data_IF_148309018327
#
_entry.id   IF_148309018327
#
_cell.length_a   1.000
_cell.length_b   1.000
_cell.length_c   1.000
_cell.angle_alpha   90.00
_cell.angle_beta   90.00
_cell.angle_gamma   90.00
#
_symmetry.space_group_name_H-M   'P 1'
#
loop_
_entity.id
_entity.type
_entity.pdbx_description
1 polymer ?
#
# COMPACT_ATOMS: atom_id res chain seq x y z
N UNK A 1 -17.81 5.10 13.31
CA UNK A 1 -17.01 5.45 12.04
C UNK A 1 -16.53 4.22 11.12
N UNK A 2 -16.83 4.26 10.07
CA UNK A 2 -15.86 3.63 9.21
C UNK A 2 -14.16 4.29 9.07
N UNK A 3 -13.23 4.06 9.01
CA UNK A 3 -11.87 4.36 8.71
C UNK A 3 -10.81 3.62 8.47
N UNK A 4 -9.89 4.03 7.52
CA UNK A 4 -9.02 2.88 7.26
C UNK A 4 -8.20 2.65 8.17
N UNK A 5 -8.08 1.27 8.40
CA UNK A 5 -6.89 0.73 9.66
C UNK A 5 -5.72 -0.16 8.68
N UNK A 6 -4.69 -0.37 8.91
CA UNK A 6 -3.11 -0.80 8.77
C UNK A 6 -2.99 -1.61 9.65
N UNK A 7 -2.99 -3.34 8.89
CA UNK A 7 -2.70 -4.16 9.85
C UNK A 7 -1.34 -4.45 9.73
N UNK A 8 -0.26 -4.87 10.59
CA UNK A 8 0.83 -4.85 10.27
C UNK A 8 0.95 -6.88 10.90
N UNK A 9 1.00 -7.63 10.34
CA UNK A 9 1.59 -9.19 11.25
C UNK A 9 2.99 -9.37 10.42
N UNK A 10 3.80 -10.30 11.61
CA UNK A 10 4.92 -10.96 11.38
C UNK A 10 4.56 -12.30 11.48
N UNK A 11 5.29 -13.07 10.68
CA UNK A 11 4.55 -15.03 10.22
C UNK A 11 5.83 -15.61 10.33
N UNK A 12 5.99 -17.02 10.21
CA UNK A 12 6.67 -17.55 10.10
C UNK A 12 6.50 -17.74 9.02
N UNK A 13 7.98 -17.96 7.62
CA UNK A 13 7.73 -17.95 6.08
C UNK A 13 6.68 -19.49 5.76
N UNK A 14 5.50 -19.66 6.31
CA UNK A 14 4.76 -20.84 6.20
C UNK A 14 4.51 -20.80 4.76
N UNK A 15 3.78 -22.31 4.51
CA UNK A 15 2.79 -22.19 3.04
C UNK A 15 1.43 -22.00 3.49
N UNK A 16 0.86 -21.71 3.15
CA UNK A 16 -0.46 -21.04 3.57
C UNK A 16 -1.21 -20.29 4.14
N UNK A 17 0.09 -19.39 5.05
CA UNK A 17 -0.16 -18.15 5.74
C UNK A 17 -1.25 -17.19 5.42
N UNK A 18 -0.83 -16.70 4.39
CA UNK A 18 -1.95 -15.79 3.46
C UNK A 18 -3.50 -16.35 3.16
N UNK A 19 -3.25 -17.70 3.37
CA UNK A 19 -4.57 -17.61 3.04
C UNK A 19 -5.44 -18.01 3.92
N UNK A 20 -4.84 -18.26 5.47
CA UNK A 20 -5.02 -18.26 6.92
C UNK A 20 -5.46 -16.62 7.28
N UNK A 21 -4.96 -15.81 7.12
CA UNK A 21 -5.07 -14.13 7.07
C UNK A 21 -6.59 -14.10 6.50
N UNK A 22 -6.38 -14.35 5.35
CA UNK A 22 -7.12 -13.41 4.19
C UNK A 22 -8.73 -14.28 4.47
N UNK A 23 -8.97 -15.42 4.90
CA UNK A 23 -10.02 -16.63 5.70
C UNK A 23 -10.68 -15.48 6.87
N UNK A 24 -10.19 -14.61 7.54
CA UNK A 24 -10.42 -14.69 8.90
C UNK A 24 -11.09 -12.66 8.37
N UNK A 25 -10.34 -12.21 7.19
CA UNK A 25 -10.96 -10.73 6.68
C UNK A 25 -12.51 -11.64 5.90
N UNK A 26 -12.55 -12.32 5.17
CA UNK A 26 -13.60 -13.02 4.05
C UNK A 26 -14.87 -13.32 5.76
N UNK A 27 -14.60 -13.84 6.83
CA UNK A 27 -15.50 -14.04 7.84
C UNK A 27 -15.98 -13.25 8.20
N UNK A 28 -15.14 -12.03 8.15
CA UNK A 28 -15.91 -10.94 8.97
C UNK A 28 -16.64 -9.64 7.79
N UNK A 29 -16.38 -10.04 6.19
CA UNK A 29 -17.27 -9.55 5.51
C UNK A 29 -16.18 -8.43 5.34
N UNK A 30 -15.36 -8.12 5.57
CA UNK A 30 -14.04 -7.14 5.86
C UNK A 30 -13.19 -7.03 4.15
N UNK A 31 -13.38 -6.60 3.55
CA UNK A 31 -12.83 -5.85 1.71
C UNK A 31 -11.40 -5.44 2.13
N UNK A 32 -10.24 -6.08 1.69
CA UNK A 32 -9.01 -5.71 1.73
C UNK A 32 -8.71 -4.79 0.15
N UNK A 33 -8.30 -3.68 0.91
CA UNK A 33 -7.87 -2.36 0.13
C UNK A 33 -7.04 -2.97 -0.80
N UNK A 34 -5.69 -3.11 -0.14
CA UNK A 34 -4.22 -3.59 -0.12
C UNK A 34 -3.95 -4.37 0.58
N UNK A 35 -2.80 -5.34 -0.13
CA UNK A 35 -2.17 -6.98 0.81
C UNK A 35 -0.94 -6.32 -0.22
N UNK A 36 -0.17 -6.24 0.91
CA UNK A 36 1.48 -6.65 0.98
C UNK A 36 2.35 -7.55 2.15
N UNK A 37 2.87 -8.64 0.68
CA UNK A 37 3.52 -9.54 1.89
C UNK A 37 5.01 -9.83 1.22
N UNK A 38 5.78 -9.79 2.21
CA UNK A 38 7.57 -9.67 1.62
C UNK A 38 8.27 -10.30 2.88
N UNK A 39 9.52 -10.48 2.59
CA UNK A 39 10.12 -11.35 3.77
C UNK A 39 10.28 -9.69 4.98
N UNK A 40 10.59 -9.75 6.17
CA UNK A 40 10.75 -9.02 7.12
C UNK A 40 12.50 -8.87 7.12
N UNK A 41 13.19 -7.97 7.86
CA UNK A 41 14.57 -7.72 8.43
C UNK A 41 14.71 -8.94 9.07
N UNK A 42 14.58 -9.89 9.64
CA UNK A 42 14.42 -10.74 10.07
C UNK A 42 14.45 -11.93 9.44
N UNK A 43 15.22 -12.82 8.58
CA UNK A 43 15.56 -14.01 8.07
C UNK A 43 14.36 -15.38 8.43
N UNK A 44 13.77 -15.43 7.58
CA UNK A 44 12.41 -16.37 7.74
C UNK A 44 10.86 -16.03 8.26
N UNK A 45 10.87 -14.75 8.34
CA UNK A 45 9.68 -14.28 9.07
C UNK A 45 9.31 -13.06 7.82
N UNK A 46 8.17 -13.78 7.74
CA UNK A 46 7.06 -12.84 6.53
C UNK A 46 6.38 -11.68 7.70
N UNK A 47 6.53 -10.57 6.66
CA UNK A 47 6.01 -9.53 6.84
C UNK A 47 4.73 -9.33 5.97
N UNK A 48 3.59 -9.12 6.50
CA UNK A 48 2.22 -8.38 5.85
C UNK A 48 1.47 -7.41 6.39
N UNK A 49 1.16 -6.76 5.31
CA UNK A 49 0.85 -5.37 5.03
C UNK A 49 -0.75 -5.07 4.56
N UNK A 50 -1.89 -5.01 5.49
CA UNK A 50 -3.00 -5.18 5.24
C UNK A 50 -3.83 -3.48 4.83
N UNK A 51 -4.37 -3.09 4.78
CA UNK A 51 -4.94 -1.81 4.24
C UNK A 51 -6.71 -2.56 4.28
N UNK A 52 -7.58 -2.08 5.21
CA UNK A 52 -9.09 -1.99 4.73
C UNK A 52 -9.77 -0.70 5.81
N UNK A 53 -10.92 -0.84 5.08
CA UNK A 53 -11.91 0.19 5.67
C UNK A 53 -12.83 -0.67 6.42
N UNK A 54 -12.88 -0.23 7.96
CA UNK A 54 -13.74 -1.17 8.67
C UNK A 54 -14.08 -0.39 10.09
N UNK A 55 -14.51 -0.75 10.86
CA UNK A 55 -14.78 0.05 12.11
C UNK A 55 -14.05 -0.40 13.21
N UNK A 56 -13.77 0.48 14.15
CA UNK A 56 -12.50 0.08 15.45
C UNK A 56 -12.85 -0.96 16.18
N UNK A 57 -14.40 -1.64 16.54
CA UNK A 57 -14.82 -2.58 16.83
C UNK A 57 -14.59 -4.45 16.55
N UNK A 58 -14.59 -3.66 15.17
CA UNK A 58 -14.57 -5.05 14.10
C UNK A 58 -12.81 -5.36 13.55
N UNK A 59 -11.94 -4.18 13.53
CA UNK A 59 -10.75 -4.31 13.73
C UNK A 59 -9.90 -5.33 14.80
N UNK A 60 -10.61 -4.38 15.93
CA UNK A 60 -10.27 -5.11 17.20
C UNK A 60 -10.43 -6.74 17.63
N UNK A 61 -11.61 -7.13 16.96
CA UNK A 61 -11.78 -8.57 16.63
C UNK A 61 -11.07 -8.93 15.96
N UNK A 62 -10.98 -8.98 14.63
CA UNK A 62 -10.01 -9.25 13.72
C UNK A 62 -8.29 -9.56 14.55
N UNK A 63 -7.95 -8.45 14.85
CA UNK A 63 -6.55 -8.70 15.38
C UNK A 63 -6.08 -9.59 16.49
N UNK A 64 -7.14 -9.67 17.63
CA UNK A 64 -7.20 -10.45 18.52
C UNK A 64 -7.34 -12.27 18.04
N UNK A 65 -8.19 -12.55 16.66
CA UNK A 65 -8.14 -13.44 15.69
C UNK A 65 -7.12 -13.89 15.12
N UNK A 66 -6.47 -12.58 14.54
CA UNK A 66 -4.98 -13.27 14.03
C UNK A 66 -3.77 -13.52 14.67
N UNK A 67 -4.07 -13.03 16.19
CA UNK A 67 -2.94 -13.74 17.48
C UNK A 67 -3.23 -14.90 17.80
N UNK A 68 -4.22 -15.89 17.48
CA UNK A 68 -4.67 -17.06 17.65
C UNK A 68 -3.82 -18.16 16.41
N UNK A 69 -3.64 -17.29 15.11
CA UNK A 69 -2.70 -18.36 14.25
C UNK A 69 -1.47 -18.78 14.92
N UNK A 70 -1.62 -19.91 14.53
CA UNK A 70 0.06 -20.53 15.54
C UNK A 70 1.00 -20.12 14.88
N UNK A 71 1.34 -19.77 13.33
CA UNK A 71 2.14 -19.09 12.97
C UNK A 71 2.79 -17.44 12.91
N UNK A 72 1.56 -16.70 13.86
CA UNK A 72 1.68 -15.20 13.87
C UNK A 72 2.59 -15.34 15.14
N UNK A 73 3.35 -14.36 15.00
CA UNK A 73 4.42 -14.14 15.91
C UNK A 73 4.03 -12.55 16.73
N UNK A 74 3.35 -11.72 15.50
CA UNK A 74 3.15 -10.72 16.58
C UNK A 74 2.22 -10.08 15.30
N UNK A 75 1.18 -9.59 15.76
CA UNK A 75 0.31 -8.63 14.83
C UNK A 75 -0.33 -7.28 15.68
N UNK A 76 -0.20 -6.48 14.86
CA UNK A 76 -0.93 -4.95 15.37
C UNK A 76 -1.75 -4.00 14.00
N UNK A 77 -2.68 -3.40 15.09
CA UNK A 77 -3.24 -2.61 13.79
C UNK A 77 -2.79 -1.26 14.10
N UNK A 78 -3.07 -0.07 13.10
CA UNK A 78 -3.08 1.18 13.38
C UNK A 78 -3.27 2.47 12.28
N UNK A 79 -3.50 3.38 12.70
CA UNK A 79 -4.03 4.62 12.01
C UNK A 79 -3.08 5.10 10.95
N UNK A 80 -3.59 5.66 9.36
CA UNK A 80 -2.61 6.21 8.98
C UNK A 80 -1.36 7.23 9.69
N UNK A 81 -2.07 8.15 10.36
CA UNK A 81 -1.35 8.60 11.40
C UNK A 81 0.16 8.74 12.43
N UNK A 82 0.24 6.92 12.95
CA UNK A 82 0.98 6.48 13.55
C UNK A 82 1.57 5.36 12.79
N UNK A 83 1.87 5.52 11.29
CA UNK A 83 3.02 5.26 10.54
C UNK A 83 3.34 6.22 9.66
N UNK A 84 4.67 5.72 9.01
CA UNK A 84 5.20 6.49 7.94
C UNK A 84 4.80 5.36 6.53
N UNK A 85 4.60 5.93 5.55
CA UNK A 85 3.59 5.26 4.55
C UNK A 85 4.33 5.57 3.26
N UNK A 86 4.46 4.69 2.51
CA UNK A 86 4.45 5.25 0.57
C UNK A 86 3.76 4.01 -0.24
N UNK A 87 3.40 4.71 -1.11
CA UNK A 87 3.05 4.02 -2.18
C UNK A 87 4.02 4.42 -3.59
N UNK A 88 4.57 3.30 -4.75
CA UNK A 88 4.65 3.51 -5.94
C UNK A 88 3.54 3.63 -7.00
N UNK A 89 2.93 4.50 -7.73
CA UNK A 89 2.20 4.47 -8.71
C UNK A 89 2.75 4.86 -10.00
N UNK A 90 2.22 4.25 -11.50
CA UNK A 90 2.89 4.19 -12.62
C UNK A 90 1.11 4.92 -13.15
N UNK A 91 1.60 5.96 -14.36
CA UNK A 91 0.77 6.26 -14.94
C UNK A 91 0.62 6.45 -16.08
N UNK A 92 0.07 5.99 -16.97
CA UNK A 92 0.70 6.19 -18.66
C UNK A 92 -0.81 6.96 -19.20
N UNK A 93 0.19 7.70 -19.66
CA UNK A 93 -0.34 9.40 -19.98
C UNK A 93 -0.36 8.60 -21.48
N UNK A 94 -1.15 9.20 -22.72
CA UNK A 94 -2.04 9.75 -23.25
C UNK A 94 -0.70 10.63 -24.56
N UNK A 95 -0.11 10.13 -25.91
CA UNK A 95 0.82 11.11 -26.79
C UNK A 95 -0.04 12.16 -26.78
N UNK A 96 -1.60 12.50 -26.86
CA UNK A 96 -2.10 13.98 -26.61
C UNK A 96 -1.28 15.09 -26.26
N UNK A 97 -0.43 14.52 -25.26
CA UNK A 97 0.13 15.44 -23.89
C UNK A 97 1.59 16.32 -25.19
N UNK A 98 2.02 15.40 -26.31
CA UNK A 98 3.00 16.01 -26.94
C UNK A 98 2.35 17.57 -27.82
N UNK A 99 1.47 17.41 -28.12
CA UNK A 99 0.63 18.29 -28.45
C UNK A 99 0.87 19.78 -28.16
N UNK A 100 1.02 20.02 -27.17
CA UNK A 100 1.43 21.30 -25.74
C UNK A 100 2.88 21.05 -25.06
N UNK A 101 3.79 21.60 -26.06
CA UNK A 101 4.82 22.06 -25.33
C UNK A 101 5.51 22.07 -24.27
N UNK A 102 5.84 21.27 -23.08
CA UNK A 102 6.57 21.30 -22.02
C UNK A 102 5.14 21.10 -21.12
N UNK A 103 4.07 20.40 -21.37
CA UNK A 103 3.69 19.89 -20.22
C UNK A 103 3.87 18.44 -19.76
N UNK A 104 4.69 17.71 -20.44
CA UNK A 104 4.99 16.48 -19.60
C UNK A 104 6.14 17.04 -18.48
N UNK A 105 6.99 17.82 -19.12
CA UNK A 105 8.04 18.87 -18.27
C UNK A 105 7.30 19.46 -16.84
N UNK A 106 6.05 20.08 -16.73
CA UNK A 106 4.91 20.35 -15.73
C UNK A 106 4.82 19.56 -15.04
N UNK A 107 4.37 18.21 -15.39
CA UNK A 107 3.51 17.19 -14.69
C UNK A 107 4.70 16.80 -13.68
N UNK A 108 5.86 16.63 -14.50
CA UNK A 108 6.96 15.86 -13.59
C UNK A 108 7.54 16.51 -12.66
N UNK A 109 7.63 17.94 -13.08
CA UNK A 109 8.18 18.86 -12.04
C UNK A 109 7.22 19.25 -10.71
N UNK A 110 6.09 19.59 -11.27
CA UNK A 110 5.00 19.81 -10.00
C UNK A 110 4.55 18.74 -8.84
N UNK A 111 4.56 17.51 -9.57
CA UNK A 111 4.37 16.29 -8.97
C UNK A 111 5.37 15.48 -8.32
N UNK A 112 6.73 16.16 -8.59
CA UNK A 112 7.49 15.20 -8.33
C UNK A 112 8.07 13.63 -8.82
N UNK A 113 7.67 13.70 -10.35
CA UNK A 113 7.27 12.89 -10.53
C UNK A 113 8.42 12.21 -11.61
N UNK A 114 8.93 10.92 -11.84
CA UNK A 114 9.45 10.33 -13.46
C UNK A 114 9.37 9.36 -14.11
N UNK A 115 9.92 10.00 -15.34
CA UNK A 115 9.52 9.42 -16.60
C UNK A 115 10.65 8.18 -16.70
N UNK A 116 9.71 7.18 -16.73
CA UNK A 116 10.22 5.83 -17.03
C UNK A 116 10.26 5.53 -18.30
N UNK A 117 9.25 5.52 -18.96
CA UNK A 117 9.35 5.26 -20.64
C UNK A 117 8.39 6.23 -21.37
N UNK A 118 9.13 6.46 -22.88
CA UNK A 118 8.47 7.54 -23.62
C UNK A 118 8.86 7.20 -24.92
N UNK A 119 7.28 6.89 -25.62
CA UNK A 119 7.59 6.83 -26.83
C UNK A 119 6.61 7.67 -27.93
N UNK A 120 6.68 7.85 -28.87
CA UNK A 120 5.47 8.42 -30.31
C UNK A 120 3.82 8.03 -29.49
N UNK A 121 3.69 7.05 -28.69
CA UNK A 121 2.37 6.45 -28.55
C UNK A 121 1.77 6.80 -26.89
N UNK A 122 2.41 6.92 -26.08
CA UNK A 122 2.76 7.15 -24.72
C UNK A 122 3.52 7.61 -23.65
N UNK A 123 3.49 8.35 -22.76
CA UNK A 123 4.59 8.42 -21.57
C UNK A 123 4.22 7.68 -20.33
N UNK A 124 5.14 6.44 -19.98
CA UNK A 124 5.02 5.97 -18.45
C UNK A 124 5.64 7.19 -17.48
N UNK A 125 4.42 7.71 -16.23
CA UNK A 125 4.89 8.39 -15.12
C UNK A 125 5.50 7.86 -14.01
N UNK A 126 5.94 7.95 -13.00
CA UNK A 126 5.52 7.17 -11.69
C UNK A 126 5.95 8.14 -10.61
N UNK A 127 5.51 7.97 -9.75
CA UNK A 127 5.40 8.58 -8.44
C UNK A 127 5.32 8.00 -7.69
N UNK A 128 6.02 8.44 -6.35
CA UNK A 128 6.60 7.79 -5.20
C UNK A 128 5.75 8.77 -4.35
N UNK A 129 4.80 8.30 -3.52
CA UNK A 129 4.29 9.36 -2.40
C UNK A 129 3.53 8.97 -1.70
N UNK A 130 2.57 9.54 -0.69
CA UNK A 130 1.22 9.13 -0.07
C UNK A 130 1.12 8.80 -1.03
N UNK A 131 -0.71 8.01 -0.21
CA UNK A 131 -2.20 7.58 -1.20
C UNK A 131 -2.94 9.18 -1.43
N UNK A 132 -3.17 9.64 -0.78
CA UNK A 132 -3.41 11.17 -1.16
C UNK A 132 -2.85 11.58 -2.44
N UNK A 133 -1.31 11.72 -2.55
CA UNK A 133 -0.75 12.24 -3.42
C UNK A 133 -1.03 11.76 -4.73
N UNK A 134 -0.81 10.55 -4.80
CA UNK A 134 -0.96 9.64 -5.76
C UNK A 134 -2.17 10.09 -6.41
N UNK A 135 -3.03 9.83 -5.40
CA UNK A 135 -4.64 9.88 -5.93
C UNK A 135 -4.96 11.39 -6.31
N UNK A 136 -4.61 12.43 -5.95
CA UNK A 136 -4.58 13.75 -6.50
C UNK A 136 -3.72 13.91 -7.78
N UNK A 137 -2.73 13.18 -7.56
CA UNK A 137 -2.43 13.44 -9.22
C UNK A 137 -3.27 12.38 -10.30
N UNK A 138 -3.30 11.33 -10.13
CA UNK A 138 -4.79 10.90 -10.85
C UNK A 138 -5.48 11.66 -11.22
N UNK A 139 -6.46 11.99 -9.97
CA UNK A 139 -7.38 13.12 -10.62
C UNK A 139 -6.79 14.19 -11.46
N UNK A 140 -6.22 14.71 -11.27
CA UNK A 140 -5.60 15.93 -12.31
C UNK A 140 -5.30 15.13 -13.96
N UNK A 141 -5.09 14.25 -13.79
CA UNK A 141 -4.50 13.32 -15.04
C UNK A 141 -6.09 12.94 -15.54
N UNK A 142 -6.70 12.28 -14.29
CA UNK A 142 -8.08 12.05 -15.18
C UNK A 142 -8.85 12.98 -16.19
N UNK A 143 -8.75 14.34 -14.99
CA UNK A 143 -9.72 15.59 -15.47
C UNK A 143 -9.31 16.18 -16.62
N UNK A 144 -7.64 16.25 -16.99
CA UNK A 144 -7.42 16.51 -18.23
C UNK A 144 -7.39 15.44 -19.11
N UNK A 145 -7.90 14.30 -19.23
CA UNK A 145 -8.02 13.54 -20.45
C UNK A 145 -7.01 12.68 -20.47
N UNK A 146 -5.89 12.83 -19.93
CA UNK A 146 -4.38 12.23 -19.97
C UNK A 146 -4.25 11.01 -19.91
N UNK A 147 -5.16 10.34 -18.62
CA UNK A 147 -4.65 9.25 -18.01
C UNK A 147 -5.58 7.93 -18.80
N UNK A 148 -4.63 7.28 -19.25
CA UNK A 148 -4.71 5.75 -19.77
C UNK A 148 -4.52 4.65 -19.46
N UNK A 149 -4.06 4.72 -18.48
CA UNK A 149 -3.76 3.49 -17.24
C UNK A 149 -2.96 3.35 -16.16
N UNK A 150 -3.28 2.93 -14.93
CA UNK A 150 -3.15 3.51 -13.77
C UNK A 150 -3.00 2.12 -13.41
N UNK A 151 -1.91 2.12 -11.92
CA UNK A 151 -1.80 0.89 -11.10
C UNK A 151 -0.33 1.43 -10.04
N UNK A 152 -0.78 0.90 -8.98
CA UNK A 152 0.06 1.07 -8.06
C UNK A 152 0.18 -0.17 -7.14
N UNK A 153 1.53 0.03 -6.22
CA UNK A 153 2.32 -1.14 -5.46
C UNK A 153 1.72 -1.89 -3.98
N UNK A 154 0.28 -0.99 -3.73
CA UNK A 154 -0.22 -1.11 -2.49
C UNK A 154 1.22 -0.20 -1.57
N UNK A 155 0.35 -0.13 -0.26
CA UNK A 155 1.39 0.42 1.23
C UNK A 155 2.49 -0.06 1.90
N UNK A 156 3.91 0.62 1.69
CA UNK A 156 4.87 0.36 2.23
C UNK A 156 4.86 1.19 3.66
N UNK A 157 5.32 0.55 4.59
CA UNK A 157 5.01 1.18 6.26
C UNK A 157 6.31 1.02 6.86
N UNK A 158 6.74 2.50 7.57
CA UNK A 158 7.12 1.76 9.03
C UNK A 158 6.00 2.48 10.13
N UNK A 159 6.63 2.20 11.66
CA UNK A 159 5.92 2.08 12.09
C UNK A 159 7.16 3.36 12.99
N UNK A 160 6.29 4.57 13.30
CA UNK A 160 7.51 5.86 14.11
C UNK A 160 8.02 5.62 15.18
N UNK A 161 7.73 4.61 16.01
CA UNK A 161 8.54 3.65 17.23
C UNK A 161 9.14 2.06 16.34
N UNK A 162 10.30 1.66 16.85
CA UNK A 162 10.68 0.43 16.29
C UNK A 162 9.71 -0.45 16.94
N UNK A 163 8.93 -1.30 15.79
CA UNK A 163 8.33 -2.28 15.68
C UNK A 163 9.26 -3.43 15.75
N UNK A 164 10.31 -3.12 15.19
CA UNK A 164 11.34 -4.25 15.02
C UNK A 164 12.15 -4.90 16.51
N UNK A 165 12.59 -3.83 17.28
CA UNK A 165 12.56 -3.67 18.57
C UNK A 165 11.73 -5.08 19.34
N UNK A 166 10.28 -4.67 19.21
CA UNK A 166 9.19 -5.42 19.72
C UNK A 166 9.46 -6.64 19.75
N UNK A 167 9.02 -7.22 17.92
CA UNK A 167 9.59 -8.44 17.45
C UNK A 167 11.06 -9.28 17.92
N UNK A 168 11.62 -8.52 18.39
CA UNK A 168 12.72 -9.45 18.41
C UNK A 168 13.00 -9.86 20.03
N UNK A 169 12.24 -8.72 20.80
CA UNK A 169 12.27 -9.34 21.93
C UNK A 169 11.29 -10.63 22.12
N UNK A 170 10.14 -10.31 21.22
CA UNK A 170 9.27 -11.91 21.48
C UNK A 170 9.53 -13.19 20.29
N UNK A 171 11.02 -13.15 20.37
CA UNK A 171 11.20 -14.16 19.65
C UNK A 171 12.23 -15.16 20.62
#
# INVERSE_FOLDING_TARGET
MTKEYIVIAFTENQIGELNRITALYLRRKINIESLKVSESSIRGISMFVISAFTTRETIDKLVKQLRNIIDVIQVEYYSNEELITQEIALYKITSKIFRESGTVDRIVREWNARIIEMNPQYVVVEKTGTREDIDAMRSELEQQQLLTEFTRSGTVVLHRDSVEDKLQANL
#
